data_IF_578909515823
#
_entry.id   IF_578909515823
#
_cell.length_a   1.000
_cell.length_b   1.000
_cell.length_c   1.000
_cell.angle_alpha   90.00
_cell.angle_beta   90.00
_cell.angle_gamma   90.00
#
_symmetry.space_group_name_H-M   'P 1'
#
loop_
_entity.id
_entity.type
_entity.pdbx_description
1 polymer ?
#
# COMPACT_ATOMS: atom_id res chain seq x y z
N UNK A 1 23.96 14.50 14.94
CA UNK A 1 22.87 14.63 13.68
C UNK A 1 22.99 13.49 12.63
N UNK A 2 24.25 13.48 11.87
CA UNK A 2 25.00 12.51 11.07
C UNK A 2 24.40 10.69 11.64
N UNK A 3 24.74 10.89 13.09
CA UNK A 3 23.89 9.21 13.48
C UNK A 3 22.69 9.31 13.30
N UNK A 4 21.70 10.07 13.42
CA UNK A 4 20.66 10.04 13.54
C UNK A 4 20.07 10.03 12.01
N UNK A 5 20.27 10.90 11.14
CA UNK A 5 20.09 10.32 9.69
C UNK A 5 20.42 9.29 8.91
N UNK A 6 21.00 8.10 9.51
CA UNK A 6 21.91 6.81 9.51
C UNK A 6 21.11 6.04 9.66
N UNK A 7 20.20 6.20 10.96
CA UNK A 7 19.53 4.73 11.66
C UNK A 7 18.85 4.15 10.89
N UNK A 8 18.15 4.53 9.88
CA UNK A 8 17.48 3.69 8.54
C UNK A 8 18.63 2.35 8.07
N UNK A 9 19.57 2.70 8.34
CA UNK A 9 20.33 1.28 7.78
C UNK A 9 21.00 0.52 8.22
N UNK A 10 20.57 0.42 9.92
CA UNK A 10 20.73 -0.44 10.48
C UNK A 10 19.05 -1.53 10.24
N UNK A 11 18.56 -0.86 9.75
CA UNK A 11 17.00 -1.67 9.87
C UNK A 11 16.94 -2.28 8.59
N UNK A 12 17.93 -2.11 7.45
CA UNK A 12 17.00 -2.42 5.81
C UNK A 12 18.81 -3.96 5.48
N UNK A 13 18.25 -4.24 4.62
CA UNK A 13 19.33 -5.19 4.14
C UNK A 13 18.95 -6.25 4.37
N UNK A 14 18.20 -6.53 4.88
CA UNK A 14 17.92 -8.29 5.13
C UNK A 14 16.88 -8.87 4.64
N UNK A 15 16.74 -10.00 4.72
CA UNK A 15 15.62 -10.82 3.80
C UNK A 15 14.07 -10.44 5.07
N UNK A 16 13.42 -10.02 4.49
CA UNK A 16 11.89 -9.80 4.91
C UNK A 16 11.04 -10.30 5.16
N UNK A 17 11.17 -11.80 5.91
CA UNK A 17 10.89 -13.27 6.10
C UNK A 17 9.30 -12.76 6.79
N UNK A 18 8.98 -11.48 7.93
CA UNK A 18 7.94 -11.07 8.22
C UNK A 18 7.22 -10.88 6.84
N UNK A 19 7.28 -10.40 6.09
CA UNK A 19 6.54 -10.28 4.72
C UNK A 19 6.24 -10.77 4.39
N UNK A 20 7.35 -12.27 4.10
CA UNK A 20 7.06 -13.53 3.51
C UNK A 20 5.94 -14.50 4.04
N UNK A 21 5.91 -14.35 5.61
CA UNK A 21 4.75 -15.09 6.29
C UNK A 21 3.37 -14.01 6.42
N UNK A 22 3.49 -13.00 6.18
CA UNK A 22 1.92 -12.05 5.97
C UNK A 22 1.81 -12.02 4.63
N UNK A 23 2.61 -12.52 3.67
CA UNK A 23 1.96 -13.00 2.09
C UNK A 23 1.10 -14.91 2.20
N UNK A 24 2.08 -15.34 3.14
CA UNK A 24 1.70 -16.75 3.16
C UNK A 24 0.28 -16.72 3.69
N UNK A 25 -0.04 -15.92 4.75
CA UNK A 25 -0.85 -15.72 5.79
C UNK A 25 -2.07 -14.93 4.89
N UNK A 26 -2.24 -13.93 4.09
CA UNK A 26 -2.94 -14.29 3.48
C UNK A 26 -3.61 -14.13 2.04
N UNK A 27 -2.80 -14.96 1.69
CA UNK A 27 -3.02 -16.11 0.50
C UNK A 27 -3.86 -17.11 0.94
N UNK A 28 -3.40 -17.73 2.49
CA UNK A 28 -4.18 -18.93 2.91
C UNK A 28 -5.63 -18.45 3.28
N UNK A 29 -5.74 -17.21 4.06
CA UNK A 29 -6.73 -16.45 4.25
C UNK A 29 -8.01 -16.43 3.59
N UNK A 30 -7.42 -15.37 1.93
CA UNK A 30 -8.29 -15.53 1.12
C UNK A 30 -8.50 -16.47 0.33
N UNK A 31 -7.78 -18.06 0.10
CA UNK A 31 -8.45 -19.23 -0.06
C UNK A 31 -9.57 -19.75 0.88
N UNK A 32 -9.69 -19.48 2.28
CA UNK A 32 -10.38 -20.06 3.59
C UNK A 32 -11.29 -19.67 3.26
N UNK A 33 -11.60 -18.04 3.41
CA UNK A 33 -12.52 -17.22 2.99
C UNK A 33 -13.71 -17.76 1.65
N UNK A 34 -12.86 -18.03 0.44
CA UNK A 34 -13.74 -18.60 -0.08
C UNK A 34 -13.87 -19.70 -0.37
N UNK A 35 -12.82 -20.83 0.03
CA UNK A 35 -13.60 -22.07 0.26
C UNK A 35 -14.38 -21.88 1.06
N UNK A 36 -14.51 -21.48 2.94
CA UNK A 36 -15.18 -21.36 3.74
C UNK A 36 -16.99 -21.11 3.34
N UNK A 37 -17.21 -20.01 2.43
CA UNK A 37 -18.13 -19.97 1.74
C UNK A 37 -18.63 -20.66 0.30
N UNK A 38 -18.06 -21.47 -0.67
CA UNK A 38 -18.28 -21.92 -1.51
C UNK A 38 -18.70 -23.95 -0.61
N UNK A 39 -18.38 -24.00 0.28
CA UNK A 39 -18.61 -25.43 1.39
C UNK A 39 -19.81 -25.00 2.18
N UNK A 40 -20.24 -23.91 2.16
CA UNK A 40 -21.47 -23.83 3.25
C UNK A 40 -20.75 -23.33 4.70
N UNK A 41 -19.66 -23.46 4.97
CA UNK A 41 -18.96 -23.06 6.53
C UNK A 41 -18.99 -21.96 6.77
N UNK A 42 -19.46 -20.79 5.94
CA UNK A 42 -19.16 -19.33 6.02
C UNK A 42 -21.06 -18.72 5.40
N UNK A 43 -21.37 -18.02 6.01
CA UNK A 43 -22.16 -16.83 5.64
C UNK A 43 -21.66 -15.84 4.45
N UNK A 44 -22.18 -15.45 3.38
CA UNK A 44 -21.63 -14.83 1.86
C UNK A 44 -20.82 -13.66 2.65
N UNK A 45 -21.55 -12.48 3.57
CA UNK A 45 -21.39 -11.57 3.85
C UNK A 45 -19.74 -11.38 4.86
N UNK A 46 -19.83 -12.56 5.73
CA UNK A 46 -18.33 -12.65 6.48
C UNK A 46 -17.78 -13.23 5.71
N UNK A 47 -17.67 -13.73 4.54
CA UNK A 47 -16.65 -13.97 3.86
C UNK A 47 -16.32 -12.63 2.73
N UNK A 48 -17.06 -11.74 2.45
CA UNK A 48 -17.04 -10.45 2.40
C UNK A 48 -15.76 -9.69 2.79
N UNK A 49 -16.70 -9.41 4.29
CA UNK A 49 -15.97 -9.10 5.44
C UNK A 49 -14.51 -9.04 5.39
N UNK A 50 -14.07 -10.28 5.55
CA UNK A 50 -12.59 -11.18 5.49
C UNK A 50 -11.87 -11.13 4.49
N UNK A 51 -12.32 -11.13 3.15
CA UNK A 51 -11.76 -10.88 2.23
C UNK A 51 -11.35 -9.40 1.88
N UNK A 52 -12.19 -8.38 2.65
CA UNK A 52 -12.23 -6.98 2.59
C UNK A 52 -10.51 -6.68 3.66
N UNK A 53 -10.02 -7.39 4.82
CA UNK A 53 -9.84 -7.31 5.34
C UNK A 53 -8.50 -7.88 5.05
N UNK A 54 -8.80 -9.16 4.05
CA UNK A 54 -7.44 -10.29 3.98
C UNK A 54 -6.71 -8.91 2.61
N UNK A 55 -7.34 -8.82 1.90
CA UNK A 55 -6.92 -7.08 0.70
C UNK A 55 -6.02 -5.91 1.68
N UNK A 56 -6.82 -5.74 2.52
CA UNK A 56 -6.34 -4.55 3.17
C UNK A 56 -4.59 -5.04 3.83
N UNK A 57 -4.68 -6.03 4.50
CA UNK A 57 -3.23 -6.69 4.93
C UNK A 57 -2.40 -6.83 3.59
N UNK A 58 -2.95 -7.52 2.51
CA UNK A 58 -1.98 -7.96 1.53
C UNK A 58 -1.50 -6.84 0.61
N UNK A 59 -1.76 -5.79 0.92
CA UNK A 59 -1.60 -4.35 0.38
C UNK A 59 0.20 -4.14 0.73
N UNK A 60 0.36 -4.49 2.23
CA UNK A 60 1.64 -4.67 2.72
C UNK A 60 2.84 -5.17 1.94
N UNK A 61 2.60 -6.54 1.68
CA UNK A 61 3.38 -7.07 0.72
C UNK A 61 3.75 -6.76 -0.22
N UNK A 62 2.43 -6.37 -1.19
CA UNK A 62 2.78 -6.01 -2.29
C UNK A 62 3.40 -4.71 -2.24
N UNK A 63 3.47 -3.75 -1.92
CA UNK A 63 4.10 -2.84 -1.34
C UNK A 63 5.56 -2.46 -1.17
N UNK A 64 5.93 -3.55 -0.75
CA UNK A 64 7.14 -3.74 0.21
C UNK A 64 7.92 -4.63 -1.26
N UNK A 65 7.04 -5.17 -1.67
CA UNK A 65 7.85 -5.87 -3.23
C UNK A 65 7.96 -4.92 -4.26
N UNK A 66 7.14 -3.88 -4.18
CA UNK A 66 7.41 -2.90 -4.89
C UNK A 66 8.85 -2.04 -5.09
N UNK A 67 9.35 -2.05 -3.49
CA UNK A 67 10.75 -1.14 -2.99
C UNK A 67 11.25 -2.23 -3.37
N UNK A 68 11.43 -3.93 -3.59
CA UNK A 68 12.76 -4.78 -3.26
C UNK A 68 12.70 -5.14 -1.95
N UNK A 69 11.94 -4.53 -0.97
CA UNK A 69 12.44 -4.60 0.31
C UNK A 69 12.43 -5.88 0.99
N UNK A 70 11.78 -7.40 0.16
CA UNK A 70 11.83 -8.82 0.54
C UNK A 70 13.01 -9.44 0.30
N UNK A 71 14.00 -9.65 -0.70
CA UNK A 71 14.33 -10.92 -1.22
C UNK A 71 16.00 -10.29 -0.72
N UNK A 72 16.35 -8.69 -0.75
CA UNK A 72 17.61 -8.58 -0.41
C UNK A 72 18.29 -7.92 -2.13
N UNK A 73 18.24 -6.65 -2.64
CA UNK A 73 18.35 -6.31 -3.97
C UNK A 73 19.87 -6.75 -4.55
N UNK A 74 20.58 -7.41 -3.82
CA UNK A 74 21.86 -8.42 -4.30
C UNK A 74 21.69 -9.50 -4.00
N UNK A 75 20.76 -10.08 -2.93
CA UNK A 75 20.50 -11.74 -1.84
C UNK A 75 20.12 -12.58 -3.68
N UNK A 76 20.80 -13.79 -3.10
CA UNK A 76 19.99 -15.08 -3.34
C UNK A 76 18.60 -15.25 -3.67
N UNK A 77 17.85 -14.26 -2.93
CA UNK A 77 16.84 -14.64 -2.38
C UNK A 77 15.54 -12.93 -3.30
N UNK A 78 15.92 -12.67 -4.03
CA UNK A 78 15.50 -11.16 -4.89
C UNK A 78 14.41 -12.03 -5.43
N UNK A 79 14.50 -13.01 -5.89
CA UNK A 79 12.63 -13.83 -6.80
C UNK A 79 11.73 -13.53 -5.96
N UNK A 80 11.87 -13.85 -4.28
CA UNK A 80 10.39 -13.24 -3.67
C UNK A 80 10.18 -12.24 -3.58
N UNK A 81 10.71 -10.73 -4.28
CA UNK A 81 9.47 -9.96 -4.43
C UNK A 81 9.07 -9.69 -5.64
N UNK A 82 9.38 -10.78 -6.76
CA UNK A 82 8.69 -10.94 -8.00
C UNK A 82 7.36 -11.74 -7.26
N UNK A 83 7.59 -13.04 -6.94
CA UNK A 83 6.71 -13.83 -6.20
C UNK A 83 5.85 -13.28 -5.18
N UNK A 84 5.87 -12.26 -4.01
CA UNK A 84 5.06 -12.04 -3.23
C UNK A 84 4.73 -10.78 -3.91
N UNK A 85 4.94 -9.79 -4.82
CA UNK A 85 4.76 -8.87 -5.51
C UNK A 85 3.17 -9.19 -6.06
N UNK A 86 3.51 -10.29 -7.56
CA UNK A 86 2.53 -11.21 -8.32
C UNK A 86 1.51 -11.69 -7.25
N UNK A 87 1.49 -12.35 -6.27
CA UNK A 87 0.42 -13.09 -5.51
C UNK A 87 -0.35 -11.97 -4.30
N UNK A 88 0.51 -11.04 -3.95
CA UNK A 88 -0.10 -10.14 -3.35
C UNK A 88 -1.20 -9.14 -4.17
N UNK A 89 -0.27 -9.36 -5.79
CA UNK A 89 -0.93 -7.84 -6.78
C UNK A 89 -2.07 -9.13 -6.79
N UNK A 90 -2.33 -10.25 -7.95
CA UNK A 90 -3.45 -10.99 -7.78
C UNK A 90 -4.65 -10.70 -6.33
N UNK A 91 -4.61 -10.83 -5.15
CA UNK A 91 -5.66 -11.04 -4.41
C UNK A 91 -6.01 -9.71 -4.37
N UNK A 92 -5.41 -8.31 -4.37
CA UNK A 92 -5.57 -6.97 -4.98
C UNK A 92 -5.99 -6.50 -6.40
N UNK A 93 -6.18 -7.27 -7.43
CA UNK A 93 -6.70 -7.18 -8.85
C UNK A 93 -5.97 -6.35 -9.30
N UNK A 94 -4.63 -5.64 -8.90
CA UNK A 94 -3.26 -4.63 -9.19
C UNK A 94 -2.22 -5.67 -10.08
N UNK A 95 -1.86 -5.80 -11.37
CA UNK A 95 -0.96 -5.99 -12.36
C UNK A 95 0.05 -5.28 -11.27
N UNK A 96 1.04 -6.36 -10.24
CA UNK A 96 2.31 -6.06 -9.98
C UNK A 96 3.02 -5.26 -11.05
N UNK A 97 3.21 -5.57 -11.97
CA UNK A 97 4.65 -4.45 -12.87
C UNK A 97 4.10 -3.12 -12.89
N UNK A 98 2.11 -2.76 -13.30
CA UNK A 98 1.71 -1.69 -13.16
C UNK A 98 2.12 -0.49 -12.21
N UNK A 99 1.43 -1.56 -10.70
CA UNK A 99 1.21 -0.73 -9.69
C UNK A 99 2.68 -0.71 -9.21
N UNK A 100 3.91 -1.26 -9.43
CA UNK A 100 5.21 -1.10 -9.31
C UNK A 100 5.46 -0.03 -9.85
N UNK A 101 5.31 0.62 -10.74
CA UNK A 101 5.64 1.55 -11.76
C UNK A 101 5.15 2.93 -11.41
N UNK A 102 3.52 3.14 -11.01
CA UNK A 102 2.83 3.80 -10.35
C UNK A 102 3.49 4.34 -8.89
N UNK A 103 3.73 3.41 -7.85
CA UNK A 103 4.29 4.08 -7.13
C UNK A 103 5.37 3.86 -6.76
N UNK A 104 6.40 3.79 -7.44
CA UNK A 104 7.43 4.70 -7.69
C UNK A 104 7.60 6.15 -8.31
N UNK A 105 6.52 6.03 -9.20
CA UNK A 105 6.45 7.24 -10.04
C UNK A 105 5.55 8.82 -8.73
N UNK A 106 4.98 7.40 -7.60
CA UNK A 106 4.21 8.28 -6.88
C UNK A 106 5.70 9.54 -5.35
N UNK A 107 6.66 8.56 -5.37
CA UNK A 107 7.70 8.53 -4.66
C UNK A 107 8.15 9.75 -5.35
N UNK A 108 8.63 9.61 -6.28
CA UNK A 108 9.48 10.94 -7.46
C UNK A 108 8.32 11.68 -7.73
N UNK A 109 7.31 12.38 -7.51
CA UNK A 109 6.65 12.89 -7.68
C UNK A 109 5.57 13.48 -6.90
N UNK A 110 5.43 13.27 -5.31
CA UNK A 110 4.97 12.97 -4.33
C UNK A 110 4.48 14.48 -4.23
N UNK A 111 3.17 14.59 -4.30
CA UNK A 111 2.07 15.76 -4.25
C UNK A 111 1.77 16.51 -5.56
N UNK A 112 2.47 16.42 -6.89
CA UNK A 112 2.87 16.70 -7.80
C UNK A 112 1.30 16.41 -8.34
N UNK A 113 0.20 17.21 -9.05
CA UNK A 113 -1.00 16.90 -9.23
C UNK A 113 -1.10 16.76 -10.33
N UNK A 114 -0.09 16.80 -11.12
CA UNK A 114 -0.13 15.93 -12.98
C UNK A 114 0.56 14.55 -12.95
N UNK A 115 1.33 14.47 -12.28
CA UNK A 115 2.83 13.19 -12.24
C UNK A 115 1.96 12.20 -11.22
N UNK A 116 1.73 12.65 -10.12
CA UNK A 116 1.68 11.95 -9.01
C UNK A 116 0.17 11.15 -9.17
N UNK A 117 0.00 9.81 -9.58
CA UNK A 117 -1.15 8.86 -9.31
C UNK A 117 -1.72 9.61 -7.99
N UNK A 118 -1.14 9.67 -7.22
CA UNK A 118 -2.32 9.23 -5.55
C UNK A 118 -2.68 10.71 -5.05
N UNK A 119 -2.09 11.54 -6.08
CA UNK A 119 -3.03 13.07 -5.96
C UNK A 119 -4.35 13.09 -6.34
N UNK A 120 -4.48 11.84 -6.97
CA UNK A 120 -5.98 11.59 -7.55
C UNK A 120 -7.28 11.76 -5.97
N UNK A 121 -6.43 11.53 -4.86
CA UNK A 121 -7.07 11.51 -4.08
C UNK A 121 -7.31 12.65 -3.10
N UNK A 122 -6.28 14.10 -3.49
CA UNK A 122 -6.22 15.24 -2.76
C UNK A 122 -7.93 15.77 -2.86
N UNK A 123 -8.40 16.04 -1.68
CA UNK A 123 -9.52 16.69 -1.78
C UNK A 123 -9.82 17.25 0.29
N UNK A 124 -10.79 17.78 -0.23
CA UNK A 124 -10.92 18.18 1.69
C UNK A 124 -12.23 17.82 1.83
N UNK A 125 -12.73 17.49 0.85
CA UNK A 125 -14.91 17.29 0.80
C UNK A 125 -14.89 15.39 1.09
N UNK A 126 -15.02 14.61 2.37
CA UNK A 126 -15.59 13.62 3.02
C UNK A 126 -16.11 12.81 1.69
N UNK A 127 -17.17 13.59 0.99
CA UNK A 127 -18.05 13.06 -0.14
C UNK A 127 -17.23 12.30 -1.03
N UNK A 128 -16.59 13.56 -1.93
CA UNK A 128 -16.04 13.56 -3.30
C UNK A 128 -14.23 12.34 -2.58
N UNK A 129 -13.95 12.65 -1.54
CA UNK A 129 -12.98 11.38 -1.18
C UNK A 129 -13.04 10.10 -1.02
N UNK A 130 -14.45 9.58 -0.49
CA UNK A 130 -15.10 8.41 -0.69
C UNK A 130 -15.23 7.81 -2.51
N UNK A 131 -15.56 9.02 -3.31
CA UNK A 131 -15.84 8.60 -4.50
C UNK A 131 -14.73 8.52 -4.90
N UNK A 132 -13.60 9.32 -4.75
CA UNK A 132 -12.29 8.65 -5.37
C UNK A 132 -11.72 7.95 -4.78
N UNK A 133 -11.72 7.07 -3.94
CA UNK A 133 -11.37 6.08 -3.37
C UNK A 133 -11.99 4.92 -4.13
N UNK A 134 -13.34 5.35 -4.37
CA UNK A 134 -13.96 3.65 -4.99
C UNK A 134 -13.52 3.41 -6.58
N UNK A 135 -13.05 4.78 -6.99
CA UNK A 135 -12.40 4.73 -8.35
C UNK A 135 -10.79 4.54 -8.44
N UNK A 136 -10.52 4.39 -7.44
CA UNK A 136 -8.54 4.51 -7.98
C UNK A 136 -8.58 3.36 -8.35
N UNK A 137 -8.88 2.27 -8.59
CA UNK A 137 -8.79 1.37 -9.63
C UNK A 137 -8.72 1.63 -11.25
N UNK A 138 -9.61 1.80 -11.39
CA UNK A 138 -9.84 2.98 -13.21
C UNK A 138 -9.09 3.40 -13.51
N UNK A 139 -8.48 4.83 -11.86
CA UNK A 139 -7.70 5.57 -12.64
C UNK A 139 -6.23 5.32 -12.33
N UNK A 140 -5.81 4.58 -11.55
CA UNK A 140 -4.41 4.00 -11.33
C UNK A 140 -4.18 2.96 -13.60
N UNK A 141 -4.90 2.20 -13.51
CA UNK A 141 -5.35 1.88 -14.90
C UNK A 141 -4.97 3.11 -15.98
N UNK A 142 -6.27 3.95 -15.85
CA UNK A 142 -5.67 5.58 -16.83
C UNK A 142 -4.30 6.31 -17.00
N UNK A 143 -3.54 6.11 -15.65
CA UNK A 143 -2.66 6.95 -15.38
C UNK A 143 -1.96 6.05 -16.10
N UNK A 144 -1.44 4.41 -15.85
CA UNK A 144 -0.39 3.88 -16.26
C UNK A 144 -0.48 3.91 -17.79
N UNK A 145 -1.90 3.64 -18.58
CA UNK A 145 -1.42 3.84 -19.69
C UNK A 145 -1.71 5.16 -20.28
N UNK A 146 -2.78 5.87 -19.95
CA UNK A 146 -2.74 7.22 -20.59
C UNK A 146 -0.94 8.36 -20.48
N UNK A 147 -0.92 7.56 -19.49
CA UNK A 147 0.67 8.73 -19.21
C UNK A 147 1.73 7.48 -18.93
N UNK A 148 1.61 7.08 -20.07
CA UNK A 148 3.05 5.66 -20.48
C UNK A 148 3.81 6.59 -20.55
N UNK A 149 5.41 6.70 -19.56
CA UNK A 149 6.72 6.65 -19.99
C UNK A 149 7.12 5.64 -20.73
N UNK A 150 8.67 5.47 -20.64
CA UNK A 150 9.88 4.61 -20.72
C UNK A 150 9.42 3.50 -19.78
N UNK A 151 9.72 3.61 -18.57
CA UNK A 151 8.95 2.53 -17.35
C UNK A 151 8.02 2.02 -17.56
N UNK A 152 6.81 2.72 -18.03
CA UNK A 152 5.48 1.97 -18.12
C UNK A 152 5.45 1.11 -19.16
N UNK A 153 6.00 1.87 -20.39
CA UNK A 153 6.31 1.08 -21.71
C UNK A 153 7.24 -0.52 -21.32
N UNK A 154 8.11 -0.37 -21.11
CA UNK A 154 9.03 -1.68 -20.82
C UNK A 154 8.62 -2.37 -19.53
N UNK A 155 7.39 -2.41 -18.91
CA UNK A 155 6.24 -2.91 -18.23
C UNK A 155 5.31 -3.69 -18.52
N UNK A 156 4.35 -3.11 -19.87
CA UNK A 156 3.52 -3.12 -20.31
C UNK A 156 2.75 -4.19 -20.51
N UNK A 157 4.10 -4.76 -21.21
CA UNK A 157 3.84 -6.79 -21.51
C UNK A 157 3.72 -7.41 -19.91
N UNK A 158 4.14 -7.16 -19.15
CA UNK A 158 4.43 -7.81 -17.97
C UNK A 158 2.75 -7.67 -16.99
N UNK A 159 2.40 -6.35 -17.33
CA UNK A 159 1.07 -5.55 -17.14
C UNK A 159 0.05 -6.78 -18.00
N UNK A 160 0.19 -6.61 -19.26
CA UNK A 160 -0.54 -7.29 -19.96
C UNK A 160 -0.83 -8.82 -19.66
N UNK A 161 0.43 -9.56 -19.35
CA UNK A 161 0.33 -11.02 -18.94
C UNK A 161 -0.33 -11.07 -17.32
N UNK A 162 -0.14 -10.05 -16.17
CA UNK A 162 -0.74 -9.58 -15.11
C UNK A 162 -2.59 -10.34 -15.55
N UNK A 163 -3.04 -9.05 -16.29
CA UNK A 163 -4.12 -8.65 -16.92
C UNK A 163 -5.01 -9.83 -17.08
N UNK A 164 -4.19 -10.69 -18.27
CA UNK A 164 -4.56 -11.87 -18.90
C UNK A 164 -4.55 -13.31 -17.92
N UNK A 165 -3.94 -13.06 -16.88
CA UNK A 165 -3.79 -13.98 -15.51
C UNK A 165 -5.24 -13.83 -14.21
N UNK A 166 -5.30 -12.13 -13.85
CA UNK A 166 -6.76 -12.08 -13.38
C UNK A 166 -7.90 -12.39 -14.41
N UNK A 167 -8.14 -12.04 -15.50
CA UNK A 167 -9.12 -12.56 -15.96
C UNK A 167 -9.47 -14.13 -16.50
N UNK A 168 -8.43 -15.14 -16.41
CA UNK A 168 -8.10 -16.17 -16.24
C UNK A 168 -9.00 -16.62 -15.26
N UNK A 169 -7.76 -16.26 -13.97
CA UNK A 169 -8.21 -16.77 -12.40
C UNK A 169 -9.48 -16.23 -12.45
N UNK A 170 -10.91 -15.10 -12.75
CA UNK A 170 -12.04 -14.79 -12.71
C UNK A 170 -12.72 -16.03 -13.42
N UNK A 171 -12.30 -16.26 -14.70
CA UNK A 171 -12.87 -17.27 -16.07
C UNK A 171 -12.99 -18.56 -14.97
N UNK A 172 -11.87 -18.64 -14.52
CA UNK A 172 -11.74 -20.50 -13.40
C UNK A 172 -13.15 -20.26 -12.59
N UNK A 173 -12.54 -19.14 -11.68
CA UNK A 173 -13.64 -19.03 -10.40
C UNK A 173 -15.44 -19.12 -10.83
N UNK A 174 -15.97 -18.34 -11.98
CA UNK A 174 -16.73 -18.61 -12.57
C UNK A 174 -17.00 -19.65 -13.31
N UNK A 175 -16.30 -20.41 -13.84
CA UNK A 175 -16.99 -21.85 -14.54
C UNK A 175 -16.92 -22.70 -12.93
N UNK A 176 -16.35 -22.72 -11.78
CA UNK A 176 -16.47 -23.81 -10.84
C UNK A 176 -17.15 -23.68 -9.60
N UNK A 177 -17.75 -22.42 -9.79
CA UNK A 177 -18.94 -21.50 -9.09
C UNK A 177 -20.35 -20.91 -9.62
N UNK A 178 -19.99 -19.66 -9.72
CA UNK A 178 -20.78 -18.81 -10.39
C UNK A 178 -20.02 -17.39 -10.83
N UNK A 179 -20.45 -16.94 -11.92
CA UNK A 179 -19.95 -15.63 -12.26
C UNK A 179 -19.79 -14.75 -10.93
N UNK A 180 -21.03 -14.99 -9.48
CA UNK A 180 -21.22 -13.62 -8.65
C UNK A 180 -20.07 -14.09 -7.78
N UNK A 181 -19.77 -15.51 -7.16
CA UNK A 181 -18.70 -16.12 -6.38
C UNK A 181 -17.40 -15.17 -6.76
N UNK A 182 -16.56 -14.74 -8.02
CA UNK A 182 -15.21 -14.32 -7.96
C UNK A 182 -15.66 -12.82 -7.88
N UNK A 183 -16.90 -12.46 -8.73
CA UNK A 183 -17.35 -11.03 -8.36
C UNK A 183 -17.31 -10.14 -6.96
N UNK A 184 -18.36 -11.16 -5.67
CA UNK A 184 -18.33 -10.47 -4.64
C UNK A 184 -17.50 -11.13 -3.70
N UNK A 185 -16.55 -12.34 -3.77
CA UNK A 185 -15.70 -12.69 -3.15
C UNK A 185 -14.37 -12.34 -3.28
N UNK A 186 -14.23 -11.45 -4.53
CA UNK A 186 -12.27 -11.22 -4.57
C UNK A 186 -12.58 -9.50 -5.45
N UNK A 187 -13.35 -9.71 -6.64
CA UNK A 187 -13.26 -8.34 -7.02
C UNK A 187 -14.22 -7.20 -6.09
N UNK A 188 -15.23 -6.99 -5.57
CA UNK A 188 -15.71 -6.28 -4.38
C UNK A 188 -15.26 -6.21 -3.65
N UNK A 189 -14.58 -7.05 -3.02
CA UNK A 189 -13.61 -7.20 -1.45
C UNK A 189 -12.32 -6.25 -1.65
N UNK A 190 -11.71 -6.37 -2.79
CA UNK A 190 -10.88 -5.94 -3.20
C UNK A 190 -10.94 -4.14 -3.65
N UNK A 191 -11.54 -4.24 -4.22
CA UNK A 191 -12.31 -2.34 -4.53
C UNK A 191 -12.50 -2.08 -3.07
N UNK A 192 -12.99 -2.42 -2.10
CA UNK A 192 -13.42 -1.81 -0.71
C UNK A 192 -12.00 -2.10 -0.08
N UNK A 193 -11.20 -2.91 0.00
CA UNK A 193 -9.77 -2.72 0.15
C UNK A 193 -8.89 -1.66 0.07
N UNK A 194 -8.77 -1.28 -1.42
CA UNK A 194 -7.98 -0.54 -1.73
C UNK A 194 -8.79 1.18 -2.08
N UNK A 195 -10.10 1.02 -1.82
CA UNK A 195 -10.70 2.59 -1.08
C UNK A 195 -10.54 2.49 0.15
N UNK A 196 -10.01 1.80 0.96
CA UNK A 196 -9.54 1.88 2.62
C UNK A 196 -8.22 2.64 2.45
N UNK A 197 -7.21 1.81 1.81
CA UNK A 197 -5.48 1.69 1.75
C UNK A 197 -5.71 3.58 0.65
N UNK A 198 -6.53 3.71 -0.17
CA UNK A 198 -6.45 5.25 -0.83
C UNK A 198 -6.57 6.31 0.24
N UNK A 199 -7.85 5.89 1.03
CA UNK A 199 -7.62 6.51 2.72
C UNK A 199 -6.97 6.91 3.80
N UNK A 200 -6.07 5.87 3.66
CA UNK A 200 -5.44 5.88 4.79
C UNK A 200 -3.83 5.56 4.07
N UNK A 201 -3.20 5.67 3.30
CA UNK A 201 -2.12 5.43 2.48
C UNK A 201 -2.12 6.87 1.83
N UNK A 202 -2.84 7.08 0.62
CA UNK A 202 -2.69 7.97 0.04
C UNK A 202 -3.30 9.39 0.10
N UNK A 203 -4.69 9.33 0.55
CA UNK A 203 -4.82 10.80 1.73
C UNK A 203 -4.53 10.92 2.86
N UNK A 204 -4.61 10.34 3.98
CA UNK A 204 -4.02 11.20 5.13
C UNK A 204 -2.73 11.35 5.75
N UNK A 205 -1.56 10.55 4.81
CA UNK A 205 -0.31 11.06 5.09
C UNK A 205 -0.22 12.03 4.33
N UNK A 206 -0.86 12.21 3.01
CA UNK A 206 0.16 13.34 2.53
C UNK A 206 -1.15 15.06 2.56
N UNK A 207 -2.43 14.71 3.07
CA UNK A 207 -3.19 15.94 3.11
C UNK A 207 -1.97 16.71 3.94
N UNK A 208 -2.38 17.60 3.05
CA UNK A 208 -3.01 18.64 2.42
C UNK A 208 -2.48 18.76 1.34
N UNK A 209 -1.50 17.31 0.64
CA UNK A 209 -0.82 17.68 -0.72
C UNK A 209 -0.44 18.97 -0.92
N UNK A 210 0.29 19.54 -0.33
CA UNK A 210 0.20 21.13 -0.64
C UNK A 210 2.09 20.78 -0.78
N UNK A 211 2.91 20.29 0.37
CA UNK A 211 4.46 20.52 0.01
C UNK A 211 5.06 19.07 -0.92
N UNK A 212 6.24 19.44 -1.48
CA UNK A 212 6.91 18.39 -2.35
C UNK A 212 8.07 18.02 -1.58
N UNK A 213 8.72 18.78 -0.69
CA UNK A 213 10.08 19.02 0.13
C UNK A 213 9.77 17.36 0.88
N UNK A 214 11.54 16.90 0.14
CA UNK A 214 11.72 15.59 1.05
C UNK A 214 11.26 14.86 2.57
N UNK A 215 10.78 15.76 3.35
CA UNK A 215 11.12 15.86 4.99
C UNK A 215 9.20 16.08 5.29
N UNK A 216 8.92 17.18 4.12
CA UNK A 216 7.32 17.63 4.46
C UNK A 216 6.47 17.30 3.67
N UNK A 217 6.67 16.22 2.90
CA UNK A 217 5.95 15.61 1.35
C UNK A 217 4.87 14.44 2.29
N UNK A 218 4.84 14.21 3.51
CA UNK A 218 4.39 13.15 3.55
C UNK A 218 4.39 13.36 5.71
N UNK A 219 3.86 12.80 6.40
CA UNK A 219 3.96 12.75 7.76
C UNK A 219 3.73 11.48 8.66
N UNK A 220 4.07 11.43 9.79
CA UNK A 220 3.71 10.51 10.70
C UNK A 220 3.44 10.82 11.87
N UNK A 221 2.03 10.19 12.24
CA UNK A 221 1.16 9.65 13.15
C UNK A 221 1.63 8.61 13.88
N UNK A 222 2.56 9.33 14.79
CA UNK A 222 2.19 7.69 16.52
C UNK A 222 1.38 7.68 17.00
N UNK A 223 0.89 6.35 16.96
CA UNK A 223 0.23 5.59 18.10
C UNK A 223 -0.03 4.11 18.29
N UNK A 224 0.08 3.59 19.32
CA UNK A 224 0.51 2.08 19.15
C UNK A 224 -0.89 1.39 18.65
N UNK A 225 -2.32 1.77 18.62
CA UNK A 225 -3.60 1.35 17.83
C UNK A 225 -3.11 1.43 15.98
N UNK A 226 -3.00 3.01 16.09
CA UNK A 226 -2.34 2.73 14.86
C UNK A 226 -1.65 2.33 14.09
N UNK A 227 -0.17 1.75 14.84
CA UNK A 227 0.59 1.26 14.50
C UNK A 227 0.47 -0.61 13.96
N UNK A 228 -0.86 -1.23 14.73
CA UNK A 228 -1.47 -2.20 14.72
C UNK A 228 -2.32 -2.48 13.64
N UNK A 229 -3.50 -1.51 13.57
CA UNK A 229 -4.10 -1.46 12.64
C UNK A 229 -3.44 -0.83 10.98
N UNK A 230 -2.71 0.04 10.73
CA UNK A 230 -2.17 0.28 9.89
C UNK A 230 -0.86 -0.73 9.35
N UNK A 231 -0.39 -1.33 10.21
CA UNK A 231 0.82 -2.23 9.98
C UNK A 231 1.80 -1.39 9.77
N UNK A 232 2.20 -0.65 10.82
CA UNK A 232 3.68 0.52 10.97
C UNK A 232 3.35 1.55 9.93
N UNK A 233 2.46 1.38 8.66
CA UNK A 233 2.05 2.85 7.72
C UNK A 233 1.53 4.22 8.41
N UNK A 234 1.15 4.00 9.45
CA UNK A 234 0.77 5.39 10.16
C UNK A 234 2.36 6.30 10.36
N UNK A 235 3.94 5.67 10.31
CA UNK A 235 5.32 6.13 9.52
C UNK A 235 5.38 6.02 8.33
N UNK A 236 4.65 6.95 7.80
CA UNK A 236 4.30 6.77 6.46
C UNK A 236 5.59 8.03 5.56
N UNK A 237 6.01 8.94 6.94
CA UNK A 237 7.25 9.67 6.60
C UNK A 237 8.33 8.94 6.28
N UNK A 238 8.64 7.57 7.15
CA UNK A 238 9.87 7.14 7.17
C UNK A 238 9.51 6.27 6.00
N UNK A 239 8.59 5.40 5.46
CA UNK A 239 8.35 5.32 4.16
C UNK A 239 9.03 5.83 3.01
N UNK A 240 8.94 7.45 3.27
CA UNK A 240 9.41 8.14 2.00
C UNK A 240 10.80 8.84 2.08
N UNK A 241 11.21 8.73 3.18
CA UNK A 241 12.50 8.58 3.16
C UNK A 241 13.63 7.68 3.22
N UNK A 242 13.16 6.64 3.23
CA UNK A 242 13.65 5.52 3.25
C UNK A 242 12.82 4.25 2.93
N UNK A 243 12.82 4.64 1.80
CA UNK A 243 12.12 3.06 1.13
C UNK A 243 12.52 1.94 1.56
N UNK A 244 14.30 1.19 1.63
CA UNK A 244 14.79 0.81 1.84
C UNK A 244 14.20 -0.36 3.45
N UNK A 245 13.72 0.43 3.68
CA UNK A 245 13.27 -0.15 5.39
C UNK A 245 11.67 -1.17 5.27
N UNK A 246 11.96 -2.17 5.76
CA UNK A 246 10.87 -3.03 5.71
C UNK A 246 9.52 -2.46 6.65
N UNK A 247 8.16 -3.00 6.58
CA UNK A 247 7.06 -1.43 7.41
C UNK A 247 7.44 -2.02 8.59
N UNK A 248 8.16 -3.67 9.58
CA UNK A 248 7.88 -3.71 10.40
C UNK A 248 9.10 -3.23 11.56
N UNK A 249 9.91 -2.13 10.94
CA UNK A 249 11.15 -1.42 11.42
C UNK A 249 10.87 0.09 10.88
N UNK A 250 9.45 0.41 10.48
CA UNK A 250 9.26 2.12 10.33
C UNK A 250 9.37 2.73 11.76
N UNK A 251 8.85 2.53 13.11
CA UNK A 251 8.28 2.89 14.06
C UNK A 251 9.80 3.30 14.82
N UNK A 252 10.82 1.62 14.66
CA UNK A 252 12.27 2.05 15.60
C UNK A 252 12.58 3.09 14.89
N UNK A 253 13.03 2.97 13.45
CA UNK A 253 13.35 4.35 12.33
C UNK A 253 12.80 5.43 13.16
N UNK A 254 12.12 5.49 12.89
CA UNK A 254 11.11 7.24 13.66
C UNK A 254 11.43 6.96 14.72
N UNK A 255 11.37 6.46 15.99
CA UNK A 255 11.90 6.78 17.00
C UNK A 255 13.78 7.21 17.47
N UNK A 256 14.46 6.42 16.73
CA UNK A 256 15.74 7.07 16.56
C UNK A 256 16.20 7.97 15.92
N UNK A 257 15.30 8.35 14.84
CA UNK A 257 15.72 9.55 13.86
C UNK A 257 14.91 10.68 14.14
N UNK A 258 13.80 10.87 15.37
CA UNK A 258 12.54 12.07 15.70
C UNK A 258 13.37 13.19 15.72
N UNK A 259 14.16 13.38 16.27
CA UNK A 259 14.59 14.47 17.18
C UNK A 259 15.22 15.25 16.09
N UNK A 260 16.18 14.70 14.93
CA UNK A 260 16.48 15.05 13.52
C UNK A 260 15.34 15.62 12.28
N UNK A 261 13.97 14.81 12.48
CA UNK A 261 12.74 14.58 11.69
C UNK A 261 12.58 15.94 12.01
N UNK A 262 11.90 15.99 13.35
CA UNK A 262 11.48 17.93 13.79
C UNK A 262 12.24 18.85 13.68
N UNK A 263 13.69 18.92 13.76
CA UNK A 263 14.39 19.98 13.26
C UNK A 263 14.17 20.11 11.75
N UNK A 264 13.84 19.41 10.80
CA UNK A 264 13.55 19.74 9.58
C UNK A 264 12.35 19.67 9.18
N UNK A 265 11.65 20.15 10.02
CA UNK A 265 10.04 20.61 10.11
C UNK A 265 9.23 19.47 9.94
N UNK A 266 9.21 18.11 10.13
CA UNK A 266 8.68 16.93 9.45
C UNK A 266 7.51 16.61 10.65
N UNK A 267 6.27 16.77 9.78
CA UNK A 267 5.23 16.74 10.12
C UNK A 267 4.70 15.75 10.90
N UNK A 268 4.63 15.77 12.48
CA UNK A 268 4.35 14.87 13.00
C UNK A 268 2.90 15.03 13.98
N UNK A 269 2.11 13.64 13.83
CA UNK A 269 0.66 13.91 14.52
C UNK A 269 -0.44 14.35 13.45
N UNK A 270 -1.26 14.51 13.97
CA UNK A 270 -2.63 14.87 13.08
C UNK A 270 -2.84 16.08 12.92
N UNK A 271 -3.44 16.70 12.26
CA UNK A 271 -2.99 18.02 11.91
C UNK A 271 -4.84 18.75 12.47
N UNK A 272 -4.64 19.46 13.30
CA UNK A 272 -5.17 20.71 13.57
C UNK A 272 -5.60 21.83 12.35
N UNK A 273 -6.89 22.82 12.21
CA UNK A 273 -7.08 23.30 10.78
C UNK A 273 -5.75 24.61 11.14
N UNK A 274 -5.42 25.01 12.66
CA UNK A 274 -4.52 25.89 12.44
C UNK A 274 -3.29 25.91 12.90
N UNK A 275 -2.01 26.15 12.36
CA UNK A 275 -0.75 25.55 12.39
C UNK A 275 -0.05 25.39 14.00
N UNK A 276 0.01 24.12 14.51
CA UNK A 276 1.14 23.48 14.98
C UNK A 276 0.67 22.27 15.44
N UNK A 277 1.86 21.44 15.13
CA UNK A 277 2.08 19.88 15.11
C UNK A 277 1.67 19.21 16.87
N UNK A 278 0.23 19.62 16.90
CA UNK A 278 0.10 18.89 18.42
C UNK A 278 0.68 16.92 18.21
N UNK A 279 1.33 16.76 18.91
CA UNK A 279 1.96 15.82 19.71
C UNK A 279 0.87 14.89 20.46
N UNK A 280 0.62 13.32 19.88
CA UNK A 280 -0.75 12.60 21.03
C UNK A 280 -0.22 12.32 22.41
N UNK A 281 -0.01 13.27 22.84
CA UNK A 281 0.22 13.25 24.38
C UNK A 281 -0.14 13.82 25.02
N UNK A 282 -1.14 14.97 24.52
CA UNK A 282 -1.86 16.09 25.37
C UNK A 282 -3.36 15.35 24.92
N UNK A 283 -3.75 14.71 24.93
CA UNK A 283 -5.16 14.07 24.54
C UNK A 283 -5.96 13.49 26.20
N UNK A 284 -6.43 13.95 27.22
CA UNK A 284 -6.76 13.42 27.59
C UNK A 284 -8.12 13.48 27.72
#
# INVERSE_FOLDING_TARGET
METAQNAWKAYSGRVAWPTVALTFFCVSAFAAMVAGYVYGHLPLWLAIVGNTVVGYLVFTPLHEASHSNIGTRKGRFRWLDSVVGWASGAILIAPFAAFKVLHLRHHSNTNNPEADPDHWMATSNPAVLLLKGLTIIPRYYFHFFAHADKQAREKMPATFVGIGVLATLYALGAHFTSPLVPLLLWVVPAVFALCLLALVFDWLPHYPHRSRDRYTNTRAIPGAALNVILLGQNYHLIHHLYPAVPFYNYKPVFQESREFLEAKGAPIGWRTENAMWETAANAG
#
